data_IF_035448364133
#
_entry.id   IF_035448364133
#
_cell.length_a   1.000
_cell.length_b   1.000
_cell.length_c   1.000
_cell.angle_alpha   90.00
_cell.angle_beta   90.00
_cell.angle_gamma   90.00
#
_symmetry.space_group_name_H-M   'P 1'
#
loop_
_entity.id
_entity.type
_entity.pdbx_description
1 polymer ?
#
# COMPACT_ATOMS: atom_id res chain seq x y z
N UNK A 1 31.41 -4.51 5.58
CA UNK A 1 30.85 -3.25 5.27
C UNK A 1 30.19 -4.10 3.81
N UNK A 2 28.89 -4.25 3.18
CA UNK A 2 28.29 -4.73 2.38
C UNK A 2 27.97 -3.60 1.58
N UNK A 3 27.62 -3.22 -0.18
CA UNK A 3 27.36 -2.35 -0.60
C UNK A 3 25.92 -1.70 -0.09
N UNK A 4 25.31 -2.64 0.31
CA UNK A 4 23.89 -2.02 1.31
C UNK A 4 24.27 -1.20 2.30
N UNK A 5 25.62 -1.86 3.11
CA UNK A 5 26.00 -0.50 4.44
C UNK A 5 26.53 1.17 3.46
N UNK A 6 27.13 0.49 2.75
CA UNK A 6 27.55 1.96 2.12
C UNK A 6 26.36 2.96 1.32
N UNK A 7 25.53 2.22 1.07
CA UNK A 7 24.01 2.64 0.07
C UNK A 7 23.32 3.22 1.46
N UNK A 8 23.04 3.09 2.42
CA UNK A 8 22.34 3.21 3.82
C UNK A 8 23.23 4.39 4.15
N UNK A 9 24.81 4.94 4.81
CA UNK A 9 25.31 5.63 4.95
C UNK A 9 25.17 6.83 3.90
N UNK A 10 25.18 6.34 2.73
CA UNK A 10 25.43 7.82 1.76
C UNK A 10 24.09 7.94 1.91
N UNK A 11 22.73 7.45 1.91
CA UNK A 11 21.99 8.49 1.80
C UNK A 11 21.13 8.97 3.26
N UNK A 12 22.12 8.27 4.19
CA UNK A 12 22.05 9.05 5.69
C UNK A 12 22.32 10.44 5.58
N UNK A 13 23.71 10.30 5.32
CA UNK A 13 24.52 11.56 5.00
C UNK A 13 23.98 12.55 3.76
N UNK A 14 23.63 11.84 2.93
CA UNK A 14 23.00 13.20 1.86
C UNK A 14 22.03 13.55 2.74
N UNK A 15 20.95 12.98 3.02
CA UNK A 15 20.00 13.87 3.52
C UNK A 15 19.81 14.52 4.44
N UNK A 16 20.91 13.96 6.18
CA UNK A 16 21.69 14.94 6.78
C UNK A 16 21.75 16.24 6.38
N UNK A 17 23.22 15.90 5.31
CA UNK A 17 23.40 17.09 4.74
C UNK A 17 22.61 18.52 3.97
N UNK A 18 21.82 17.64 2.94
CA UNK A 18 20.61 18.57 2.67
C UNK A 18 19.64 19.23 3.44
N UNK A 19 19.30 18.33 4.40
CA UNK A 19 18.34 18.95 5.88
C UNK A 19 19.27 20.10 6.51
N UNK A 20 20.71 19.80 6.96
CA UNK A 20 21.62 20.84 7.23
C UNK A 20 21.32 22.14 6.53
N UNK A 21 21.40 21.86 5.10
CA UNK A 21 21.12 23.76 4.14
C UNK A 21 20.02 23.89 4.70
N UNK A 22 18.85 23.45 4.52
CA UNK A 22 17.32 23.89 5.28
C UNK A 22 16.97 23.99 6.41
N UNK A 23 17.69 23.94 7.72
CA UNK A 23 17.50 23.91 8.89
C UNK A 23 16.64 22.83 9.39
N UNK A 24 16.56 22.99 10.69
CA UNK A 24 15.47 22.01 11.30
C UNK A 24 14.58 22.82 11.46
N UNK A 25 14.13 23.54 12.16
CA UNK A 25 12.83 24.34 11.53
C UNK A 25 12.38 24.21 10.56
N UNK A 26 12.74 24.65 9.20
CA UNK A 26 11.73 24.03 7.87
C UNK A 26 11.71 23.08 7.62
N UNK A 27 12.37 22.26 8.50
CA UNK A 27 12.19 20.65 7.91
C UNK A 27 11.06 20.36 8.64
N UNK A 28 10.56 20.51 10.14
CA UNK A 28 9.40 20.11 11.09
C UNK A 28 8.50 21.07 10.34
N UNK A 29 8.72 22.18 9.98
CA UNK A 29 7.17 23.06 9.30
C UNK A 29 7.26 22.13 7.98
N UNK A 30 8.20 21.45 6.99
CA UNK A 30 7.97 21.20 6.25
C UNK A 30 6.73 20.26 6.47
N UNK A 31 7.02 19.36 7.40
CA UNK A 31 6.38 17.81 7.94
C UNK A 31 5.32 18.25 8.10
N UNK A 32 4.96 19.00 9.30
CA UNK A 32 3.61 19.84 9.47
C UNK A 32 3.04 20.32 7.97
N UNK A 33 3.53 20.90 7.44
CA UNK A 33 2.43 20.89 5.81
C UNK A 33 1.93 19.64 5.30
N UNK A 34 2.73 18.62 5.49
CA UNK A 34 2.72 17.20 5.05
C UNK A 34 0.86 16.87 5.55
N UNK A 35 1.15 17.18 7.13
CA UNK A 35 -0.01 16.24 8.08
C UNK A 35 -1.28 17.24 8.02
N UNK A 36 -0.75 19.01 7.79
CA UNK A 36 -2.29 19.81 7.93
C UNK A 36 -2.86 19.73 6.22
N UNK A 37 -2.13 19.31 5.47
CA UNK A 37 -2.81 18.90 3.81
C UNK A 37 -3.40 17.61 4.04
N UNK A 38 -2.85 16.79 4.74
CA UNK A 38 -3.46 15.21 4.84
C UNK A 38 -4.92 15.47 5.67
N UNK A 39 -5.14 15.81 6.74
CA UNK A 39 -5.91 16.11 7.54
C UNK A 39 -7.08 17.33 6.71
N UNK A 40 -6.85 18.30 5.76
CA UNK A 40 -7.21 18.56 5.06
C UNK A 40 -7.51 17.66 4.26
N UNK A 41 -6.92 16.90 3.96
CA UNK A 41 -7.80 16.30 2.55
C UNK A 41 -8.84 15.29 2.70
N UNK A 42 -8.34 14.58 4.40
CA UNK A 42 -9.18 13.55 4.56
C UNK A 42 -10.76 14.18 4.90
N UNK A 43 -10.86 15.73 5.43
CA UNK A 43 -11.96 16.26 5.87
C UNK A 43 -12.59 17.04 4.96
N UNK A 44 -12.23 17.60 3.91
CA UNK A 44 -12.58 18.10 2.53
C UNK A 44 -13.01 17.56 1.57
N UNK A 45 -12.42 16.40 1.22
CA UNK A 45 -12.22 15.47 0.25
C UNK A 45 -14.08 14.98 0.07
N UNK A 46 -14.64 15.22 0.61
CA UNK A 46 -16.11 14.86 0.35
C UNK A 46 -17.13 15.94 -0.20
N UNK A 47 -16.70 17.50 0.01
CA UNK A 47 -17.17 18.13 -0.62
C UNK A 47 -16.81 18.43 -1.96
N UNK A 48 -15.65 17.88 -2.54
CA UNK A 48 -14.84 18.19 -3.73
C UNK A 48 -15.65 17.63 -4.78
N UNK A 49 -16.31 15.90 -4.12
CA UNK A 49 -16.29 14.53 -4.87
C UNK A 49 -17.69 15.26 -6.05
N UNK A 50 -18.54 15.96 -5.76
CA UNK A 50 -20.02 15.82 -6.05
C UNK A 50 -19.68 16.69 -7.76
N UNK A 51 -18.51 17.62 -7.15
CA UNK A 51 -17.76 18.57 -8.56
C UNK A 51 -16.88 17.91 -9.30
N UNK A 52 -16.36 16.38 -8.66
CA UNK A 52 -14.99 16.08 -9.48
C UNK A 52 -15.95 15.18 -10.31
N UNK A 53 -17.15 14.69 -9.89
CA UNK A 53 -17.58 13.77 -10.83
C UNK A 53 -18.27 14.06 -11.74
N UNK A 54 -18.23 15.50 -12.14
CA UNK A 54 -18.97 15.98 -13.45
C UNK A 54 -17.81 15.50 -14.77
N UNK A 55 -16.40 15.09 -14.14
CA UNK A 55 -15.24 15.20 -15.10
C UNK A 55 -14.47 13.98 -14.92
N UNK A 56 -14.71 13.26 -13.88
CA UNK A 56 -14.32 12.03 -13.78
C UNK A 56 -15.24 10.69 -13.24
N UNK A 57 -15.50 9.69 -14.34
CA UNK A 57 -16.32 8.59 -13.79
C UNK A 57 -14.75 7.42 -13.96
N UNK A 58 -14.83 6.31 -12.87
CA UNK A 58 -15.88 5.83 -11.83
C UNK A 58 -15.49 6.55 -10.25
N UNK A 59 -16.36 6.43 -9.46
CA UNK A 59 -16.01 6.71 -8.16
C UNK A 59 -14.57 6.98 -7.34
N UNK A 60 -14.46 6.14 -7.60
CA UNK A 60 -13.00 5.72 -6.65
C UNK A 60 -12.09 6.56 -7.51
N UNK A 61 -12.04 7.31 -8.64
CA UNK A 61 -11.38 8.08 -9.23
C UNK A 61 -11.31 9.38 -9.17
N UNK A 62 -12.93 9.80 -8.76
CA UNK A 62 -13.32 11.25 -8.34
C UNK A 62 -12.50 11.13 -6.83
N UNK A 63 -13.00 10.01 -6.11
CA UNK A 63 -12.46 10.13 -4.59
C UNK A 63 -11.24 10.99 -4.36
N UNK A 64 -10.05 9.97 -5.83
CA UNK A 64 -8.76 10.23 -5.77
C UNK A 64 -8.11 11.63 -6.01
N UNK A 65 -9.02 12.25 -6.86
CA UNK A 65 -9.00 13.48 -7.47
C UNK A 65 -8.90 14.54 -6.48
N UNK A 66 -9.87 14.00 -6.00
CA UNK A 66 -10.68 15.36 -5.02
C UNK A 66 -9.70 15.30 -3.57
N UNK A 67 -9.34 14.17 -3.31
CA UNK A 67 -8.42 14.23 -2.05
C UNK A 67 -7.01 14.31 -2.59
N UNK A 68 -6.93 14.33 -3.26
CA UNK A 68 -4.96 14.65 -4.21
C UNK A 68 -5.11 16.13 -4.50
N UNK A 69 -6.11 16.85 -5.17
CA UNK A 69 -6.69 18.13 -5.41
C UNK A 69 -6.35 19.26 -3.85
N UNK A 70 -7.37 18.31 -2.94
CA UNK A 70 -6.70 19.23 -1.50
C UNK A 70 -5.87 19.12 -0.66
N UNK A 71 -5.30 17.81 -0.85
CA UNK A 71 -3.42 17.84 -0.56
C UNK A 71 -2.92 18.89 -1.01
N UNK A 72 -2.63 18.64 -2.65
CA UNK A 72 -1.78 19.56 -3.18
C UNK A 72 -1.99 20.77 -2.66
N UNK A 73 -3.14 21.77 -3.25
CA UNK A 73 -3.64 23.22 -2.81
C UNK A 73 -3.06 23.64 -1.21
N UNK A 74 -3.25 22.79 -0.63
CA UNK A 74 -3.41 23.28 0.90
C UNK A 74 -1.92 23.02 1.09
N UNK A 75 -0.98 21.52 0.55
CA UNK A 75 0.48 22.03 1.18
C UNK A 75 1.28 22.67 0.37
N UNK A 76 0.83 23.32 -0.80
CA UNK A 76 1.15 24.73 -1.37
C UNK A 76 1.17 26.11 -0.91
N UNK A 77 -0.25 26.06 -0.24
CA UNK A 77 -0.36 27.20 0.53
C UNK A 77 -0.17 27.56 1.47
N UNK A 78 0.36 26.05 2.16
CA UNK A 78 1.29 26.46 3.70
C UNK A 78 2.73 26.33 3.28
N UNK A 79 3.31 25.54 2.35
CA UNK A 79 4.55 25.43 1.96
C UNK A 79 5.01 26.99 1.54
N UNK A 80 3.99 27.44 0.63
CA UNK A 80 4.36 29.27 -0.14
C UNK A 80 4.48 29.99 1.61
N UNK A 81 3.55 30.34 2.60
CA UNK A 81 3.09 30.82 3.88
C UNK A 81 4.80 30.61 4.33
N UNK A 82 5.70 29.34 5.00
CA UNK A 82 6.73 29.02 5.09
C UNK A 82 7.76 29.50 4.61
N UNK A 83 8.25 29.54 3.69
CA UNK A 83 9.13 30.19 2.87
C UNK A 83 9.06 31.98 2.50
N UNK A 84 8.04 32.69 3.40
CA UNK A 84 8.22 33.78 3.39
C UNK A 84 8.90 34.23 5.02
N UNK A 85 9.30 32.98 5.84
CA UNK A 85 9.66 33.46 7.16
C UNK A 85 11.05 33.26 7.44
N UNK A 86 11.19 32.18 6.10
CA UNK A 86 13.31 31.77 6.51
C UNK A 86 14.23 33.58 5.69
N UNK A 87 13.86 34.44 5.06
CA UNK A 87 14.70 35.61 4.54
C UNK A 87 14.96 36.19 5.27
N UNK A 88 14.33 36.58 6.75
CA UNK A 88 13.86 37.17 7.92
C UNK A 88 14.88 37.18 8.78
N UNK A 89 16.11 35.79 8.80
CA UNK A 89 16.59 35.34 9.94
C UNK A 89 18.21 35.38 9.77
N UNK A 90 18.70 36.16 9.09
CA UNK A 90 20.10 36.42 8.88
C UNK A 90 20.51 37.19 9.74
N UNK A 91 21.09 36.62 10.84
CA UNK A 91 21.84 37.43 12.29
C UNK A 91 22.17 36.62 13.51
N UNK A 92 22.58 35.74 13.48
CA UNK A 92 22.94 35.15 14.81
C UNK A 92 23.18 33.95 15.23
N UNK A 93 24.25 33.40 16.15
CA UNK A 93 24.71 32.21 16.31
C UNK A 93 23.55 31.00 16.40
N UNK A 94 22.19 31.36 16.85
CA UNK A 94 20.68 30.50 16.48
C UNK A 94 21.24 29.71 15.51
N UNK A 95 21.58 30.42 14.19
CA UNK A 95 21.86 29.53 12.99
C UNK A 95 22.15 27.98 12.71
N UNK A 96 23.74 28.16 13.69
CA UNK A 96 24.17 27.26 13.93
C UNK A 96 23.82 25.65 14.64
N UNK A 97 22.99 26.37 15.09
CA UNK A 97 22.18 24.80 16.45
C UNK A 97 20.63 24.50 15.64
N UNK A 98 20.01 25.08 14.65
CA UNK A 98 19.02 25.09 13.54
C UNK A 98 19.82 24.40 12.53
N UNK A 99 21.22 24.32 12.06
CA UNK A 99 21.29 23.28 11.21
C UNK A 99 21.82 22.47 11.50
N UNK A 100 22.58 21.84 12.93
CA UNK A 100 23.53 20.99 13.42
C UNK A 100 21.71 19.58 13.70
N UNK A 101 20.64 20.57 14.42
CA UNK A 101 19.86 19.79 14.18
C UNK A 101 19.14 19.24 13.12
N UNK A 102 19.38 20.50 12.02
CA UNK A 102 18.19 19.54 10.65
C UNK A 102 19.55 18.76 10.21
N UNK A 103 20.74 18.31 10.33
CA UNK A 103 21.75 17.13 10.03
C UNK A 103 21.22 16.14 10.70
N UNK A 104 21.13 16.25 12.18
CA UNK A 104 20.96 14.99 13.02
C UNK A 104 19.24 14.75 12.34
N UNK A 105 18.44 15.20 12.13
CA UNK A 105 16.98 15.50 11.73
C UNK A 105 17.09 14.65 10.61
N UNK A 106 17.95 15.00 9.60
CA UNK A 106 17.91 14.56 8.31
C UNK A 106 18.91 13.11 8.33
N UNK A 107 19.64 13.05 9.11
CA UNK A 107 20.19 11.44 9.14
C UNK A 107 19.33 10.67 9.69
N UNK A 108 18.08 10.53 10.44
CA UNK A 108 17.16 9.92 11.31
C UNK A 108 16.08 9.76 9.88
N UNK A 109 15.68 10.59 9.04
CA UNK A 109 14.85 10.67 8.20
C UNK A 109 15.28 10.02 7.02
N UNK A 110 16.75 9.95 6.60
CA UNK A 110 17.55 9.07 5.40
C UNK A 110 17.44 7.79 5.90
N UNK A 111 17.14 7.66 7.35
CA UNK A 111 17.27 6.05 7.79
C UNK A 111 15.76 5.51 7.59
N UNK A 112 15.11 6.34 7.76
CA UNK A 112 13.45 5.87 7.50
C UNK A 112 12.85 5.75 6.44
N UNK A 113 13.75 6.63 5.12
CA UNK A 113 13.61 6.02 3.58
C UNK A 113 13.97 5.00 2.89
N UNK A 114 15.25 4.78 4.17
CA UNK A 114 15.97 3.54 3.92
C UNK A 114 15.01 2.29 3.66
N UNK A 115 14.34 2.03 5.17
CA UNK A 115 13.79 1.21 5.84
C UNK A 115 12.24 0.98 4.82
N UNK A 116 11.76 2.57 4.76
CA UNK A 116 10.39 1.90 3.59
C UNK A 116 11.08 1.42 2.68
N UNK A 117 12.15 1.74 1.77
CA UNK A 117 12.66 1.19 0.47
C UNK A 117 13.09 -0.60 0.90
N UNK A 118 13.44 -0.80 1.99
CA UNK A 118 13.44 -2.19 2.40
C UNK A 118 12.23 -2.73 2.68
N UNK A 119 11.26 -2.35 3.45
CA UNK A 119 9.92 -2.83 3.44
C UNK A 119 9.78 -3.10 1.72
N UNK A 120 9.27 -2.12 1.07
CA UNK A 120 8.86 -2.24 -0.41
C UNK A 120 9.87 -3.29 -1.35
N UNK A 121 10.99 -3.27 -0.73
CA UNK A 121 11.91 -4.89 -1.08
C UNK A 121 11.48 -6.34 -0.52
N UNK A 122 11.42 -6.21 0.90
CA UNK A 122 10.93 -7.32 0.98
C UNK A 122 9.30 -7.87 1.45
N UNK A 123 8.45 -7.05 0.66
CA UNK A 123 7.60 -7.38 0.04
C UNK A 123 7.49 -7.76 -1.87
N UNK A 124 8.58 -7.25 -2.61
CA UNK A 124 8.89 -7.86 -3.65
C UNK A 124 10.04 -9.57 -3.60
N UNK A 125 10.09 -9.46 -2.32
CA UNK A 125 11.57 -10.59 -2.07
C UNK A 125 10.55 -11.07 -0.81
N UNK A 126 9.86 -11.81 -0.49
CA UNK A 126 9.55 -12.28 1.07
C UNK A 126 10.42 -13.05 1.55
N UNK A 127 10.96 -14.25 0.50
CA UNK A 127 11.82 -15.44 1.13
C UNK A 127 13.45 -14.77 1.36
N UNK A 128 13.85 -15.33 2.91
CA UNK A 128 15.09 -14.25 3.19
C UNK A 128 15.97 -15.26 2.44
N UNK A 129 15.94 -16.88 1.73
CA UNK A 129 16.70 -17.51 1.41
C UNK A 129 17.27 -16.62 -0.04
N UNK A 130 16.23 -16.13 -0.95
CA UNK A 130 16.61 -15.39 -2.23
C UNK A 130 17.20 -14.32 -1.97
N UNK A 131 17.55 -13.08 -0.66
CA UNK A 131 17.97 -12.19 -0.52
C UNK A 131 19.36 -12.23 -0.77
N UNK A 132 20.06 -11.05 -1.88
CA UNK A 132 21.11 -11.37 -2.02
C UNK A 132 22.09 -11.02 -1.25
N UNK A 133 23.39 -11.80 -0.71
CA UNK A 133 24.82 -11.69 -0.01
C UNK A 133 25.19 -10.84 0.68
N UNK A 134 25.11 -9.62 -0.53
CA UNK A 134 25.36 -8.23 -0.16
C UNK A 134 24.19 -7.44 0.85
N UNK A 135 23.11 -7.78 1.38
CA UNK A 135 22.15 -7.62 1.49
C UNK A 135 22.31 -8.04 3.24
N UNK A 136 22.03 -9.79 3.12
CA UNK A 136 22.23 -10.67 4.05
C UNK A 136 23.11 -10.70 5.03
N UNK A 137 24.26 -9.90 4.69
CA UNK A 137 25.48 -10.16 5.62
C UNK A 137 25.62 -8.54 5.59
N UNK A 138 24.96 -7.84 5.70
CA UNK A 138 24.96 -6.11 5.88
C UNK A 138 24.67 -5.77 7.61
N UNK A 139 25.84 -4.91 7.97
CA UNK A 139 25.78 -4.69 9.49
C UNK A 139 24.60 -3.77 9.84
N UNK A 140 24.28 -2.88 9.23
CA UNK A 140 23.13 -1.86 9.29
C UNK A 140 22.13 -2.66 8.97
N UNK A 141 21.57 -3.86 8.73
CA UNK A 141 20.35 -4.44 8.31
C UNK A 141 19.61 -4.80 9.49
N UNK A 142 20.10 -5.18 10.75
CA UNK A 142 19.20 -5.27 12.19
C UNK A 142 18.67 -3.87 12.28
N UNK A 143 19.23 -2.92 12.51
CA UNK A 143 18.90 -1.44 12.59
C UNK A 143 18.26 -1.14 11.59
N UNK A 144 18.00 -1.20 10.33
CA UNK A 144 17.07 -0.83 9.35
C UNK A 144 15.20 -1.87 9.62
N UNK A 145 16.04 -3.25 9.88
CA UNK A 145 14.72 -4.29 10.05
C UNK A 145 14.29 -3.98 11.47
N UNK A 146 14.99 -3.46 12.16
CA UNK A 146 14.22 -2.69 13.47
C UNK A 146 13.38 -1.66 12.99
N UNK A 147 13.73 -0.56 12.79
CA UNK A 147 12.74 0.11 12.48
C UNK A 147 11.57 0.74 11.30
N UNK A 148 11.92 -0.75 10.25
CA UNK A 148 11.33 -1.37 9.30
C UNK A 148 9.82 -2.28 9.94
N UNK A 149 10.43 -2.98 11.09
CA UNK A 149 9.33 -3.53 11.47
C UNK A 149 8.57 -2.68 12.46
N UNK A 150 9.10 -1.99 12.98
CA UNK A 150 8.30 -0.03 13.26
C UNK A 150 6.97 0.30 12.91
N UNK A 151 7.91 0.34 11.81
CA UNK A 151 6.60 1.02 10.23
C UNK A 151 5.82 -0.05 10.17
N UNK A 152 5.94 -0.67 10.06
CA UNK A 152 4.98 -2.20 9.45
C UNK A 152 4.38 -2.89 10.48
N UNK A 153 4.48 -2.47 12.21
CA UNK A 153 3.32 -2.79 13.11
C UNK A 153 2.15 -1.41 12.76
N UNK A 154 2.66 -0.14 12.75
CA UNK A 154 1.58 0.99 12.75
C UNK A 154 0.97 0.75 11.60
N UNK A 155 1.40 0.13 10.48
CA UNK A 155 0.66 0.73 9.02
C UNK A 155 -0.26 -0.65 9.33
N UNK A 156 0.19 -2.02 9.88
CA UNK A 156 -0.73 -3.14 9.79
C UNK A 156 -1.95 -3.28 10.98
N UNK A 157 -1.89 -2.67 12.00
CA UNK A 157 -2.67 -2.25 13.10
C UNK A 157 -3.82 -1.40 12.40
N UNK A 158 -3.57 -0.79 11.52
CA UNK A 158 -4.48 0.14 11.07
C UNK A 158 -5.48 -0.48 9.59
N UNK A 159 -4.94 -1.67 9.15
CA UNK A 159 -4.98 -2.73 7.98
C UNK A 159 -6.27 -3.80 8.28
N UNK A 160 -6.48 -3.73 9.45
CA UNK A 160 -7.63 -4.60 10.24
C UNK A 160 -9.06 -4.67 9.60
N UNK A 161 -9.09 -3.68 8.14
CA UNK A 161 -10.16 -3.59 7.51
C UNK A 161 -10.18 -4.38 6.82
N UNK A 162 -11.38 -5.74 6.46
CA UNK A 162 -11.33 -6.49 5.16
C UNK A 162 -11.07 -6.04 4.08
N UNK A 163 -9.72 -6.42 3.20
CA UNK A 163 -9.50 -6.37 2.31
C UNK A 163 -10.36 -7.36 1.23
N UNK A 164 -11.54 -6.85 0.93
CA UNK A 164 -12.42 -7.59 0.32
C UNK A 164 -11.17 -6.53 -1.57
N UNK A 165 -11.40 -7.97 -2.00
CA UNK A 165 -10.13 -8.28 -3.22
C UNK A 165 -11.01 -6.99 -4.49
N UNK A 166 -9.95 -6.35 -4.65
CA UNK A 166 -10.56 -5.53 -5.81
C UNK A 166 -11.50 -6.17 -6.88
N UNK A 167 -11.30 -7.36 -7.15
CA UNK A 167 -11.54 -8.33 -8.39
C UNK A 167 -12.15 -9.50 -7.56
N UNK A 168 -13.38 -9.30 -7.00
CA UNK A 168 -14.32 -10.06 -7.47
C UNK A 168 -14.89 -10.27 -8.57
N UNK A 169 -14.73 -11.59 -9.70
CA UNK A 169 -15.28 -11.65 -10.91
C UNK A 169 -16.70 -11.19 -10.22
N UNK A 170 -17.34 -10.34 -10.85
CA UNK A 170 -18.87 -10.03 -10.39
C UNK A 170 -19.69 -11.24 -11.71
N UNK A 171 -20.08 -12.11 -12.10
CA UNK A 171 -20.18 -12.96 -13.02
C UNK A 171 -20.23 -14.29 -12.50
N UNK A 172 -21.13 -14.76 -11.36
CA UNK A 172 -21.25 -15.87 -10.96
C UNK A 172 -23.06 -15.48 -10.67
N UNK A 173 -24.09 -14.81 -11.25
CA UNK A 173 -25.20 -14.88 -11.11
C UNK A 173 -25.90 -16.19 -10.77
N UNK A 174 -26.36 -16.62 -10.23
CA UNK A 174 -27.07 -17.09 -8.88
C UNK A 174 -27.42 -18.50 -9.73
N UNK A 175 -27.16 -20.02 -9.03
CA UNK A 175 -28.14 -20.78 -8.92
C UNK A 175 -28.96 -20.95 -7.78
N UNK A 176 -30.28 -21.21 -7.91
CA UNK A 176 -31.52 -21.05 -7.11
C UNK A 176 -30.93 -21.97 -6.19
N UNK A 177 -31.15 -21.81 -5.20
CA UNK A 177 -30.93 -22.59 -3.22
C UNK A 177 -31.66 -23.97 -3.96
N UNK A 178 -30.37 -24.94 -4.18
CA UNK A 178 -31.25 -26.51 -3.86
C UNK A 178 -31.54 -26.62 -2.47
N UNK A 179 -32.81 -27.00 -2.06
CA UNK A 179 -33.08 -27.05 -0.90
C UNK A 179 -32.73 -28.76 -0.17
N UNK A 180 -32.77 -28.63 1.48
CA UNK A 180 -32.80 -29.59 2.15
C UNK A 180 -32.28 -30.98 1.93
N UNK A 181 -30.86 -31.49 2.95
CA UNK A 181 -30.64 -32.41 3.14
C UNK A 181 -31.78 -33.70 3.53
N UNK A 182 -31.24 -34.57 2.69
CA UNK A 182 -31.89 -35.93 2.81
C UNK A 182 -31.21 -37.01 3.23
N UNK A 183 -30.77 -38.12 3.38
CA UNK A 183 -29.37 -38.52 3.94
C UNK A 183 -29.45 -39.58 2.20
N UNK A 184 -28.23 -40.38 2.83
CA UNK A 184 -27.58 -41.80 2.24
C UNK A 184 -28.41 -43.09 1.55
N UNK A 185 -27.92 -43.95 0.98
CA UNK A 185 -26.46 -44.33 1.36
C UNK A 185 -25.18 -45.03 -0.34
N UNK A 186 -24.26 -44.79 -0.06
CA UNK A 186 -23.21 -45.83 -0.42
C UNK A 186 -23.27 -46.82 -1.49
N UNK A 187 -22.18 -47.22 -1.99
CA UNK A 187 -21.93 -48.28 -2.98
C UNK A 187 -22.27 -48.26 -4.74
N UNK A 188 -21.38 -48.68 -5.07
CA UNK A 188 -19.89 -49.53 -4.94
C UNK A 188 -18.68 -49.08 -6.10
N UNK A 189 -17.81 -49.53 -6.22
CA UNK A 189 -17.04 -49.74 -7.64
C UNK A 189 -17.24 -50.82 -8.12
N UNK A 190 -17.07 -50.64 -9.66
CA UNK A 190 -16.64 -51.26 -10.44
C UNK A 190 -16.72 -51.26 -12.32
N UNK A 191 -15.48 -51.50 -12.37
CA UNK A 191 -15.13 -51.12 -13.79
C UNK A 191 -15.41 -52.45 -14.46
N UNK A 192 -16.18 -52.19 -15.31
CA UNK A 192 -16.13 -53.51 -16.60
C UNK A 192 -16.11 -52.83 -18.09
N UNK A 193 -15.16 -52.94 -19.21
CA UNK A 193 -15.08 -52.71 -20.52
C UNK A 193 -16.57 -53.43 -21.70
N UNK A 194 -17.50 -52.59 -21.83
CA UNK A 194 -17.99 -52.99 -22.79
C UNK A 194 -18.45 -51.86 -23.28
N UNK A 195 -18.11 -51.98 -24.76
CA UNK A 195 -18.84 -51.08 -25.86
C UNK A 195 -20.14 -50.85 -26.34
N UNK A 196 -21.01 -50.49 -25.39
CA UNK A 196 -22.38 -49.71 -25.52
C UNK A 196 -22.55 -49.10 -24.50
N UNK A 197 -23.54 -48.38 -24.74
CA UNK A 197 -24.28 -46.90 -23.05
C UNK A 197 -25.00 -47.80 -22.18
N UNK A 198 -24.26 -47.12 -21.49
CA UNK A 198 -24.57 -47.77 -19.57
C UNK A 198 -25.77 -47.69 -19.57
N UNK A 199 -26.98 -48.59 -19.02
CA UNK A 199 -28.38 -48.16 -18.82
C UNK A 199 -28.94 -47.56 -18.07
N UNK A 200 -27.67 -46.39 -17.62
CA UNK A 200 -28.14 -44.87 -16.62
C UNK A 200 -28.39 -44.15 -18.04
N UNK A 201 -27.24 -44.24 -19.08
CA UNK A 201 -27.52 -43.93 -20.47
C UNK A 201 -28.19 -43.11 -21.14
N UNK A 202 -29.11 -44.67 -21.49
CA UNK A 202 -30.03 -44.90 -21.81
C UNK A 202 -31.61 -44.19 -21.57
N UNK A 203 -31.47 -44.24 -20.41
CA UNK A 203 -32.73 -43.83 -19.90
C UNK A 203 -32.37 -41.80 -19.86
N UNK A 204 -31.37 -41.31 -19.97
CA UNK A 204 -31.10 -40.18 -20.10
C UNK A 204 -31.17 -39.60 -21.62
N UNK A 205 -31.11 -40.88 -22.54
CA UNK A 205 -31.28 -40.39 -24.28
C UNK A 205 -32.89 -40.44 -24.32
N UNK A 206 -33.86 -41.09 -23.73
CA UNK A 206 -35.02 -41.80 -23.76
C UNK A 206 -36.20 -40.41 -23.14
N UNK A 207 -35.33 -39.55 -22.10
CA UNK A 207 -35.81 -38.66 -21.39
C UNK A 207 -35.92 -37.01 -22.67
N UNK A 208 -34.62 -37.29 -23.51
CA UNK A 208 -34.91 -36.45 -24.23
C UNK A 208 -35.31 -36.52 -25.83
N UNK A 209 -35.82 -37.94 -25.70
CA UNK A 209 -36.34 -37.50 -26.74
C UNK A 209 -38.17 -37.54 -26.57
N UNK A 210 -38.40 -37.88 -25.59
CA UNK A 210 -39.97 -37.54 -25.24
C UNK A 210 -39.80 -35.96 -24.50
N UNK A 211 -38.94 -35.46 -24.49
CA UNK A 211 -38.85 -33.83 -24.09
C UNK A 211 -38.98 -33.14 -25.61
N UNK A 212 -38.73 -33.56 -26.96
CA UNK A 212 -38.91 -32.94 -28.18
C UNK A 212 -40.12 -33.53 -28.80
N UNK A 213 -40.70 -34.22 -28.33
CA UNK A 213 -42.12 -34.37 -28.89
C UNK A 213 -43.19 -33.61 -28.33
N UNK A 214 -43.52 -32.98 -27.34
CA UNK A 214 -44.04 -31.82 -26.30
C UNK A 214 -43.72 -30.45 -27.11
#
# INVERSE_FOLDING_TARGET
MTLFDIAVIAIMIVSGLLAMVRGFASEVLSILAWVVAALAALLLYPLLIPLVQTVAEPYWLALTISAAGIFVVVYIAISALTYRWTDRAHGGEIGFLDRSLGFIFGVFRGLLVVAIAFLLFTWLVPDREDRPKWIADARLLPLVDFVAGGLSSLAAEQSTAPTEPFFTPEGRRTAPPAGSETEEPKSGTDSDDTTGYKPSERRGLDQLFEATQE
#
